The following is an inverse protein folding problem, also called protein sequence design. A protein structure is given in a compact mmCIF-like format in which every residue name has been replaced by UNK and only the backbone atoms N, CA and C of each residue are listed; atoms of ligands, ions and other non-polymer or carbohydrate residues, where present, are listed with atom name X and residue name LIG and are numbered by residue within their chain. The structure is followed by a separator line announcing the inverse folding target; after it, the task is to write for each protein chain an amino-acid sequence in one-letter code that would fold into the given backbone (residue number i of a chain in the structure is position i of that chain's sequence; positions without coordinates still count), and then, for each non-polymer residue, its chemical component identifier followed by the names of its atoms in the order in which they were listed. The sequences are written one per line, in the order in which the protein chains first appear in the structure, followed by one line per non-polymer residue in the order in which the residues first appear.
data_IF_150464494783
#
_entry.id   IF_150464494783
#
_cell.length_a   1.000
_cell.length_b   1.000
_cell.length_c   1.000
_cell.angle_alpha   90.00
_cell.angle_beta   90.00
_cell.angle_gamma   90.00
#
_symmetry.space_group_name_H-M   'P 1'
#
loop_
_entity.id
_entity.type
_entity.pdbx_description
1 polymer ?
#
# COMPACT_ATOMS: atom_id res chain seq x y z
N UNK A 1 -36.26 1.54 56.83
CA UNK A 1 -34.85 0.97 56.97
C UNK A 1 -34.64 1.41 55.83
N UNK A 2 -33.64 2.48 55.41
CA UNK A 2 -32.64 2.86 54.21
C UNK A 2 -32.62 1.78 53.49
N UNK A 3 -32.96 2.08 52.37
CA UNK A 3 -32.47 1.23 50.88
C UNK A 3 -31.00 1.08 50.79
N UNK A 4 -30.12 0.58 50.71
CA UNK A 4 -28.38 1.11 50.40
C UNK A 4 -28.44 0.85 48.56
N UNK A 5 -28.31 2.22 48.71
CA UNK A 5 -27.78 2.49 46.99
C UNK A 5 -26.65 1.53 46.83
N UNK A 6 -26.96 0.76 45.25
CA UNK A 6 -25.90 -0.48 44.76
C UNK A 6 -24.92 1.24 44.25
N UNK A 7 -23.12 0.75 45.09
CA UNK A 7 -22.21 2.27 44.24
C UNK A 7 -22.00 1.09 43.22
N UNK A 8 -22.49 1.95 41.93
CA UNK A 8 -22.11 1.69 40.70
C UNK A 8 -20.65 0.58 40.14
N UNK A 9 -20.24 0.08 39.53
CA UNK A 9 -18.70 -0.30 39.90
C UNK A 9 -18.22 0.62 38.92
N UNK A 10 -17.09 1.15 39.91
CA UNK A 10 -16.23 2.29 39.32
C UNK A 10 -15.27 1.12 38.10
N UNK A 11 -15.56 1.89 36.48
CA UNK A 11 -14.59 1.46 35.64
C UNK A 11 -12.99 1.94 36.06
N UNK A 12 -12.37 0.72 35.85
CA UNK A 12 -10.89 0.93 36.11
C UNK A 12 -10.20 2.01 34.97
N UNK A 13 -9.87 3.06 35.69
CA UNK A 13 -8.95 4.25 34.59
C UNK A 13 -8.16 3.36 33.78
N UNK A 14 -7.94 3.96 32.54
CA UNK A 14 -6.68 3.25 32.20
C UNK A 14 -5.35 3.79 32.37
N UNK A 15 -4.65 2.79 32.07
CA UNK A 15 -3.39 3.22 32.10
C UNK A 15 -2.79 4.79 31.56
N UNK A 16 -2.13 5.21 31.86
CA UNK A 16 -1.63 6.65 31.47
C UNK A 16 -0.21 6.94 31.58
N UNK A 17 0.43 6.98 30.51
CA UNK A 17 1.77 7.23 30.52
C UNK A 17 2.63 8.71 29.83
N UNK A 18 2.84 9.49 30.86
CA UNK A 18 3.03 11.14 30.47
C UNK A 18 4.64 11.30 30.54
N UNK A 19 4.42 12.45 29.28
CA UNK A 19 6.08 12.94 29.08
C UNK A 19 6.73 11.66 27.85
N UNK A 20 5.94 10.88 27.64
CA UNK A 20 6.54 9.45 26.54
C UNK A 20 6.75 10.13 25.04
N UNK A 21 6.25 11.11 24.85
CA UNK A 21 6.02 11.52 23.63
C UNK A 21 6.53 13.35 23.65
N UNK A 22 7.42 13.64 22.54
CA UNK A 22 7.51 15.09 22.85
C UNK A 22 6.22 16.03 21.73
N UNK A 23 5.32 16.83 22.22
CA UNK A 23 4.70 17.96 21.79
C UNK A 23 4.88 18.23 20.09
N UNK A 24 6.24 18.50 20.29
CA UNK A 24 7.23 19.35 19.26
C UNK A 24 7.51 18.01 18.10
N UNK A 25 6.98 16.99 18.25
CA UNK A 25 7.24 15.77 16.99
C UNK A 25 5.84 15.62 16.48
N UNK A 26 5.09 16.28 17.19
CA UNK A 26 4.12 15.88 16.13
C UNK A 26 3.70 17.15 15.39
N UNK A 27 2.77 16.61 14.44
CA UNK A 27 2.45 17.35 12.90
C UNK A 27 1.38 18.41 13.54
N UNK A 28 1.90 19.53 13.50
CA UNK A 28 1.09 20.98 14.12
C UNK A 28 -0.43 21.15 13.10
N UNK A 29 -0.40 20.52 12.52
CA UNK A 29 -2.03 20.51 11.48
C UNK A 29 -2.53 19.45 12.39
N UNK A 30 -2.29 18.25 12.71
CA UNK A 30 -3.00 17.20 13.45
C UNK A 30 -3.07 18.07 14.71
N UNK A 31 -2.56 18.98 15.28
CA UNK A 31 -2.49 19.24 17.16
C UNK A 31 -3.90 20.67 16.58
N UNK A 32 -3.42 21.09 15.58
CA UNK A 32 -4.84 22.59 15.58
C UNK A 32 -6.20 21.35 14.81
N UNK A 33 -6.38 20.29 14.90
CA UNK A 33 -7.63 19.57 14.48
C UNK A 33 -7.96 19.23 15.72
N UNK A 34 -7.01 18.58 16.54
CA UNK A 34 -7.47 18.11 18.15
C UNK A 34 -7.75 19.39 18.61
N UNK A 35 -7.13 19.86 19.28
CA UNK A 35 -7.55 21.32 19.93
C UNK A 35 -8.44 21.88 19.43
N UNK A 36 -8.91 22.17 18.28
CA UNK A 36 -10.43 22.86 17.22
C UNK A 36 -11.24 21.41 17.83
N UNK A 37 -11.32 20.70 18.23
CA UNK A 37 -12.29 19.76 18.38
C UNK A 37 -12.46 19.51 20.17
N UNK A 38 -11.89 19.12 20.65
CA UNK A 38 -11.38 19.81 21.69
C UNK A 38 -11.99 20.88 22.53
N UNK A 39 -11.95 22.36 21.44
CA UNK A 39 -12.65 23.80 21.96
C UNK A 39 -14.31 23.63 21.53
N UNK A 40 -14.68 22.44 21.17
CA UNK A 40 -15.84 22.56 20.60
C UNK A 40 -16.58 21.54 21.60
N UNK A 41 -15.96 21.16 23.06
CA UNK A 41 -16.89 20.43 23.84
C UNK A 41 -16.60 18.51 23.22
N UNK A 42 -15.78 18.55 22.66
CA UNK A 42 -15.84 16.91 22.06
C UNK A 42 -14.18 16.51 22.54
N UNK A 43 -14.29 15.35 23.02
CA UNK A 43 -13.39 14.40 23.04
C UNK A 43 -12.15 14.04 22.24
N UNK A 44 -10.89 13.99 21.61
CA UNK A 44 -10.17 13.99 20.61
C UNK A 44 -8.90 13.65 20.80
N UNK A 45 -8.23 12.83 20.21
CA UNK A 45 -7.05 12.40 20.60
C UNK A 45 -6.28 12.03 19.14
N UNK A 46 -4.83 11.89 19.42
CA UNK A 46 -4.14 11.29 18.06
C UNK A 46 -4.27 9.80 18.14
N UNK A 47 -4.38 9.09 17.16
CA UNK A 47 -4.11 7.52 17.86
C UNK A 47 -3.66 6.35 16.82
N UNK A 48 -3.39 5.55 16.94
CA UNK A 48 -2.80 4.23 16.13
C UNK A 48 -1.18 4.31 15.67
N UNK A 49 -0.95 4.53 14.30
CA UNK A 49 0.03 4.16 14.12
C UNK A 49 1.17 5.47 14.51
N UNK A 50 0.64 6.51 14.19
CA UNK A 50 1.39 7.92 14.84
C UNK A 50 1.85 7.77 16.56
N UNK A 51 1.06 7.65 17.22
CA UNK A 51 1.24 7.33 18.55
C UNK A 51 2.47 6.07 19.04
N UNK A 52 1.97 5.18 18.25
CA UNK A 52 3.35 4.20 18.16
C UNK A 52 4.55 4.36 17.46
N UNK A 53 4.74 4.95 16.48
CA UNK A 53 5.62 5.63 16.00
C UNK A 53 6.59 6.39 16.79
N UNK A 54 5.58 7.87 17.16
CA UNK A 54 6.26 8.71 17.88
C UNK A 54 6.93 7.90 19.57
N UNK A 55 6.27 7.16 20.07
CA UNK A 55 6.86 6.44 21.29
C UNK A 55 8.01 5.82 21.32
N UNK A 56 8.35 4.74 19.89
CA UNK A 56 9.39 4.38 19.22
C UNK A 56 10.37 5.24 18.91
N UNK A 57 9.86 6.39 19.01
CA UNK A 57 11.16 7.68 18.97
C UNK A 57 11.13 7.19 16.91
N UNK A 58 10.13 7.09 16.35
CA UNK A 58 10.19 6.99 14.73
C UNK A 58 9.09 8.23 14.30
N UNK A 59 10.08 9.03 13.30
CA UNK A 59 8.93 10.19 12.73
C UNK A 59 7.41 9.35 12.24
N UNK A 60 6.50 9.97 12.18
CA UNK A 60 5.31 8.62 11.47
C UNK A 60 5.10 9.37 10.44
N UNK A 61 4.37 8.78 9.55
CA UNK A 61 4.56 9.15 8.03
C UNK A 61 2.96 9.75 8.10
N UNK A 62 1.78 9.54 8.24
CA UNK A 62 0.86 9.83 8.52
C UNK A 62 -0.41 9.92 10.07
N UNK A 63 -0.61 10.89 10.32
CA UNK A 63 -1.37 11.47 11.39
C UNK A 63 -2.66 11.26 11.49
N UNK A 64 -3.29 10.49 12.26
CA UNK A 64 -4.44 10.14 12.65
C UNK A 64 -5.24 10.41 13.91
N UNK A 65 -6.31 11.31 14.02
CA UNK A 65 -7.30 11.60 14.74
C UNK A 65 -8.34 10.85 15.52
N UNK A 66 -8.85 10.32 16.53
CA UNK A 66 -10.36 9.92 16.80
C UNK A 66 -11.03 10.74 17.95
N UNK A 67 -11.85 11.13 17.47
CA UNK A 67 -12.84 11.85 18.47
C UNK A 67 -14.34 11.53 19.22
N UNK A 68 -15.22 11.81 19.58
CA UNK A 68 -16.46 11.62 20.21
C UNK A 68 -17.01 12.72 19.30
N UNK A 69 -16.87 13.75 18.68
CA UNK A 69 -17.74 14.71 17.46
C UNK A 69 -18.47 13.47 16.08
N UNK A 70 -19.26 13.14 15.88
CA UNK A 70 -19.56 12.79 14.61
C UNK A 70 -19.06 13.39 12.86
N UNK A 71 -18.87 12.57 12.15
CA UNK A 71 -18.28 12.92 10.88
C UNK A 71 -19.12 14.44 10.63
N UNK A 72 -20.55 14.56 10.55
CA UNK A 72 -21.31 15.87 10.32
C UNK A 72 -20.74 17.14 11.40
N UNK A 73 -20.59 16.70 12.57
CA UNK A 73 -20.07 17.49 13.09
C UNK A 73 -18.59 18.15 12.79
N UNK A 74 -17.68 17.19 12.52
CA UNK A 74 -16.38 17.65 12.14
C UNK A 74 -16.37 18.08 10.88
N UNK A 75 -17.24 17.94 9.76
CA UNK A 75 -17.65 19.02 9.01
C UNK A 75 -18.01 20.14 8.68
N UNK A 76 -18.60 20.22 10.14
CA UNK A 76 -19.32 22.01 10.31
C UNK A 76 -18.19 22.41 10.72
N UNK A 77 -17.38 21.93 11.82
CA UNK A 77 -16.33 22.19 12.40
C UNK A 77 -15.09 22.85 11.58
N UNK A 78 -15.13 22.21 10.76
CA UNK A 78 -13.44 22.35 9.66
C UNK A 78 -14.36 22.71 7.80
N UNK A 79 -14.11 23.72 7.30
CA UNK A 79 -14.43 24.21 5.94
C UNK A 79 -13.51 23.50 5.02
N UNK A 80 -12.46 23.25 5.03
CA UNK A 80 -11.92 21.90 4.10
C UNK A 80 -11.91 20.50 4.65
N UNK A 81 -13.23 20.04 4.62
CA UNK A 81 -13.66 19.04 5.44
C UNK A 81 -14.13 18.15 4.27
N UNK A 82 -13.67 17.28 3.85
CA UNK A 82 -14.84 15.97 3.46
C UNK A 82 -14.98 14.47 4.03
N UNK A 83 -16.27 14.45 3.82
CA UNK A 83 -16.39 12.68 3.86
C UNK A 83 -16.44 11.51 3.52
N UNK A 84 -15.45 10.79 3.57
CA UNK A 84 -14.88 9.56 2.66
C UNK A 84 -15.66 8.76 3.04
N UNK A 85 -15.40 7.59 2.17
CA UNK A 85 -15.83 5.98 2.31
C UNK A 85 -17.69 5.81 2.71
N UNK A 86 -18.12 4.60 1.95
CA UNK A 86 -19.35 4.30 2.34
C UNK A 86 -19.19 3.11 3.75
N UNK A 87 -18.20 2.31 3.73
CA UNK A 87 -18.26 1.29 5.24
C UNK A 87 -17.97 2.23 6.28
N UNK A 88 -16.53 2.79 6.04
CA UNK A 88 -16.40 3.88 7.05
C UNK A 88 -16.38 5.19 6.66
N UNK A 89 -17.27 6.17 7.61
CA UNK A 89 -17.25 7.16 7.35
C UNK A 89 -16.30 8.20 8.03
N UNK A 90 -15.24 8.38 7.66
CA UNK A 90 -13.86 9.04 7.77
C UNK A 90 -13.92 10.61 7.30
N UNK A 91 -13.62 11.97 8.07
CA UNK A 91 -13.69 13.12 7.93
C UNK A 91 -11.95 13.09 7.44
N UNK A 92 -11.78 13.58 6.06
CA UNK A 92 -10.16 14.03 5.60
C UNK A 92 -10.35 15.62 5.47
N UNK A 93 -9.53 16.28 6.66
CA UNK A 93 -9.38 17.50 7.17
C UNK A 93 -8.09 18.06 5.85
N UNK A 94 -8.25 18.95 5.11
CA UNK A 94 -7.43 19.04 4.15
C UNK A 94 -6.48 20.23 4.20
N UNK A 95 -5.41 20.24 4.37
CA UNK A 95 -4.18 21.19 4.52
C UNK A 95 -2.93 21.35 3.78
N UNK A 96 -3.91 22.22 2.46
CA UNK A 96 -3.16 21.81 1.22
C UNK A 96 -2.84 20.71 0.52
N UNK A 97 -1.73 19.99 0.10
CA UNK A 97 -1.89 18.49 -0.39
C UNK A 97 -2.20 17.57 0.95
N UNK A 98 -1.82 17.81 1.98
CA UNK A 98 -1.64 16.90 3.77
C UNK A 98 -3.17 17.07 3.76
N UNK A 99 -3.00 15.62 4.38
CA UNK A 99 -5.09 15.39 4.84
C UNK A 99 -4.44 15.21 6.59
N UNK A 100 -5.37 15.14 7.10
CA UNK A 100 -5.30 14.41 8.22
C UNK A 100 -6.73 13.82 8.26
N UNK A 101 -6.88 12.50 8.15
CA UNK A 101 -7.68 11.53 8.60
C UNK A 101 -8.65 11.58 9.90
N UNK A 102 -9.74 11.94 10.17
CA UNK A 102 -10.63 12.17 11.36
C UNK A 102 -11.87 10.96 11.46
N UNK A 103 -11.64 10.36 12.42
CA UNK A 103 -12.69 9.02 12.73
C UNK A 103 -13.30 9.59 13.92
N UNK A 104 -15.50 9.04 13.60
CA UNK A 104 -15.57 9.29 15.42
C UNK A 104 -15.43 8.15 16.41
N UNK A 105 -15.38 8.02 17.32
CA UNK A 105 -15.06 6.87 18.00
C UNK A 105 -15.87 5.54 17.59
N UNK A 106 -16.07 4.33 17.33
CA UNK A 106 -16.82 3.89 16.89
C UNK A 106 -16.94 2.08 18.14
N UNK A 107 -18.03 1.91 18.29
CA UNK A 107 -18.12 0.53 18.86
C UNK A 107 -17.77 -1.01 18.17
N UNK A 108 -17.97 -1.93 18.39
CA UNK A 108 -17.48 -2.80 17.91
C UNK A 108 -19.26 -3.71 17.12
N UNK A 109 -19.59 -3.87 15.73
CA UNK A 109 -20.44 -3.87 14.88
C UNK A 109 -20.97 -5.76 15.16
N UNK A 110 -22.41 -5.60 15.48
CA UNK A 110 -23.03 -6.91 15.40
C UNK A 110 -22.86 -7.57 14.47
N UNK A 111 -22.44 -8.56 14.64
CA UNK A 111 -22.01 -9.46 13.36
C UNK A 111 -23.19 -10.25 13.19
N UNK A 112 -23.57 -11.06 12.57
CA UNK A 112 -24.66 -12.10 12.31
C UNK A 112 -23.72 -13.83 12.99
N UNK A 113 -24.33 -14.31 13.76
CA UNK A 113 -23.76 -15.86 14.37
C UNK A 113 -23.15 -16.80 13.39
N UNK A 114 -23.55 -16.75 12.58
CA UNK A 114 -23.31 -17.26 11.38
C UNK A 114 -22.27 -16.91 10.11
N UNK A 115 -22.04 -15.37 10.01
CA UNK A 115 -21.38 -14.88 9.20
C UNK A 115 -20.27 -13.82 10.04
N UNK A 116 -19.33 -13.88 10.88
CA UNK A 116 -18.78 -13.03 11.69
C UNK A 116 -17.96 -11.82 10.69
N UNK A 117 -17.47 -12.22 9.19
CA UNK A 117 -17.44 -10.80 8.85
C UNK A 117 -17.80 -9.49 8.66
N UNK A 118 -17.35 -8.56 9.02
CA UNK A 118 -17.85 -7.25 9.31
C UNK A 118 -17.99 -6.52 8.03
N UNK A 119 -19.48 -6.11 7.67
CA UNK A 119 -19.60 -5.56 5.90
C UNK A 119 -19.79 -4.46 6.72
N UNK A 120 -20.50 -3.69 8.11
CA UNK A 120 -20.59 -2.40 8.09
C UNK A 120 -19.49 -1.94 9.39
N UNK A 121 -19.75 -0.59 9.50
CA UNK A 121 -18.89 -0.13 10.85
C UNK A 121 -19.26 1.31 10.86
N UNK A 122 -20.43 1.85 11.20
CA UNK A 122 -20.52 3.29 11.67
C UNK A 122 -21.46 2.81 13.05
N UNK A 123 -21.44 2.12 14.19
CA UNK A 123 -22.17 2.44 15.21
C UNK A 123 -20.66 3.23 15.86
N UNK A 124 -21.29 4.19 16.83
CA UNK A 124 -20.67 5.17 17.25
C UNK A 124 -20.52 4.63 18.89
N UNK A 125 -19.29 4.98 19.77
CA UNK A 125 -18.97 4.59 20.80
C UNK A 125 -18.11 5.47 21.66
N UNK A 126 -17.42 5.07 22.72
CA UNK A 126 -16.58 5.24 23.39
C UNK A 126 -15.24 5.13 22.93
N UNK A 127 -14.18 5.75 23.65
CA UNK A 127 -12.52 6.10 23.16
C UNK A 127 -12.18 4.54 23.86
N UNK A 128 -12.79 3.98 24.13
CA UNK A 128 -12.43 2.42 25.01
C UNK A 128 -13.08 1.53 23.96
N UNK A 129 -14.18 1.53 23.50
CA UNK A 129 -14.67 0.61 22.20
C UNK A 129 -13.73 1.13 21.39
N UNK A 130 -13.61 2.16 20.67
CA UNK A 130 -12.53 2.36 19.56
C UNK A 130 -11.42 1.70 19.67
N UNK A 131 -11.01 1.36 21.02
CA UNK A 131 -9.57 0.81 21.06
C UNK A 131 -9.51 -0.19 21.12
N UNK A 132 -10.71 -1.00 21.76
CA UNK A 132 -10.99 -2.65 21.46
C UNK A 132 -11.17 -3.35 20.43
N UNK A 133 -11.71 -2.06 19.40
CA UNK A 133 -12.12 -2.94 18.04
C UNK A 133 -11.35 -2.42 17.10
N UNK A 134 -9.91 -2.29 17.32
CA UNK A 134 -8.84 -2.08 16.46
C UNK A 134 -8.09 -3.39 16.70
N UNK A 135 -6.91 -3.58 15.43
CA UNK A 135 -6.49 -4.83 14.86
C UNK A 135 -5.37 -4.94 16.29
N UNK A 136 -4.20 -4.89 16.59
CA UNK A 136 -3.43 -4.89 17.56
C UNK A 136 -3.22 -4.43 18.15
N UNK A 137 -2.74 -4.38 19.41
CA UNK A 137 -2.44 -3.45 20.97
C UNK A 137 -1.48 -2.26 20.77
N UNK A 138 -0.43 -2.74 20.18
CA UNK A 138 0.58 -1.83 19.81
C UNK A 138 -0.45 -0.28 19.00
N UNK A 139 -1.85 -0.73 18.02
CA UNK A 139 -2.43 0.32 17.39
C UNK A 139 -3.26 0.70 18.46
N UNK A 140 -3.89 0.23 19.40
CA UNK A 140 -5.32 0.76 19.87
C UNK A 140 -4.51 1.79 21.26
N UNK A 141 -3.21 2.58 20.96
CA UNK A 141 -3.41 3.74 21.71
C UNK A 141 -3.39 4.98 21.46
N UNK A 142 -3.58 5.63 22.71
CA UNK A 142 -4.53 7.06 22.39
C UNK A 142 -3.40 8.17 22.55
N UNK A 143 -3.04 9.37 21.98
CA UNK A 143 -2.27 10.31 22.96
C UNK A 143 -3.40 11.53 22.93
N UNK A 144 -3.71 11.66 24.29
CA UNK A 144 -4.12 13.23 24.76
C UNK A 144 -3.14 14.55 24.96
N UNK A 145 -2.93 15.38 23.80
CA UNK A 145 -2.35 16.61 23.56
C UNK A 145 -2.50 17.28 24.82
N UNK A 146 -3.42 17.38 25.29
CA UNK A 146 -3.79 18.21 26.23
C UNK A 146 -3.16 17.95 27.92
N UNK A 147 -3.66 16.47 28.09
CA UNK A 147 -2.47 15.96 29.46
C UNK A 147 -1.27 15.39 29.18
N UNK A 148 -0.54 15.65 27.86
CA UNK A 148 0.45 15.06 27.39
C UNK A 148 0.77 13.60 28.03
N UNK A 149 -0.21 12.58 27.71
CA UNK A 149 -0.38 11.55 27.95
C UNK A 149 -0.53 10.57 27.04
N UNK A 150 -0.22 8.93 26.74
CA UNK A 150 -0.36 8.03 26.16
C UNK A 150 -1.59 7.18 27.14
N UNK A 151 -2.95 6.96 26.39
CA UNK A 151 -3.82 6.16 27.06
C UNK A 151 -4.11 4.86 26.55
N UNK A 152 -3.85 3.71 27.23
CA UNK A 152 -3.73 2.66 26.91
C UNK A 152 -5.25 1.46 27.42
N UNK A 153 -6.21 1.41 26.86
CA UNK A 153 -6.94 0.16 27.17
C UNK A 153 -6.89 -1.18 26.74
N UNK A 154 -5.54 -1.33 26.02
CA UNK A 154 -5.33 -2.71 25.57
C UNK A 154 -3.48 -3.18 25.54
N UNK A 155 -3.25 -2.84 26.83
CA UNK A 155 -1.63 -3.10 26.85
C UNK A 155 -0.83 -2.82 25.87
N UNK A 156 -1.22 -1.82 24.82
CA UNK A 156 -0.31 -1.54 23.78
C UNK A 156 1.30 -1.37 24.24
N UNK A 157 1.23 -0.52 25.06
CA UNK A 157 2.36 -0.09 26.14
C UNK A 157 3.40 -1.11 26.15
N UNK A 158 3.06 -2.18 27.11
CA UNK A 158 3.68 -3.12 27.42
C UNK A 158 4.23 -3.82 26.26
N UNK A 159 3.53 -4.34 24.80
CA UNK A 159 3.64 -4.84 23.70
C UNK A 159 4.79 -3.87 22.93
N UNK A 160 4.53 -2.61 22.91
CA UNK A 160 5.67 -1.88 22.47
C UNK A 160 6.79 -2.14 22.95
N UNK A 161 7.06 -2.17 24.27
CA UNK A 161 8.50 -2.76 24.73
C UNK A 161 8.99 -3.86 24.94
N UNK A 162 8.23 -4.49 24.53
CA UNK A 162 8.03 -6.35 24.60
C UNK A 162 8.88 -6.73 22.92
N UNK A 163 8.28 -5.71 21.71
CA UNK A 163 8.68 -5.93 20.79
C UNK A 163 7.45 -7.17 20.04
N UNK A 164 6.23 -7.46 20.62
CA UNK A 164 5.41 -8.03 20.30
C UNK A 164 4.50 -7.72 19.47
N UNK A 165 3.82 -8.27 18.35
CA UNK A 165 2.87 -8.02 17.78
C UNK A 165 1.27 -8.95 18.19
N UNK A 166 0.53 -8.40 18.68
CA UNK A 166 -0.76 -9.01 19.63
C UNK A 166 -2.35 -8.55 18.87
N UNK A 167 -2.97 -9.24 18.59
CA UNK A 167 -4.15 -9.06 18.07
C UNK A 167 -4.99 -8.49 19.58
N UNK A 168 -5.99 -7.59 19.56
CA UNK A 168 -6.71 -7.25 20.69
C UNK A 168 -7.99 -8.09 20.66
N UNK A 169 -8.47 -8.76 21.98
CA UNK A 169 -9.31 -9.87 21.74
C UNK A 169 -8.82 -11.19 21.42
N UNK A 170 -9.44 -12.04 21.28
CA UNK A 170 -9.45 -13.33 20.64
C UNK A 170 -9.14 -13.54 19.32
N UNK A 171 -7.47 -13.63 18.95
CA UNK A 171 -6.95 -14.04 17.71
C UNK A 171 -7.98 -14.65 16.52
N UNK A 172 -8.01 -15.85 17.18
CA UNK A 172 -9.53 -16.64 16.01
C UNK A 172 -10.42 -15.58 15.65
N UNK A 173 -11.50 -14.86 16.33
CA UNK A 173 -12.44 -14.37 15.91
C UNK A 173 -12.15 -13.13 15.07
N UNK A 174 -10.51 -12.45 15.74
CA UNK A 174 -10.59 -11.35 15.15
C UNK A 174 -10.18 -11.27 13.77
N UNK A 175 -9.39 -12.57 13.03
CA UNK A 175 -8.82 -13.17 12.00
C UNK A 175 -10.29 -13.71 11.01
N UNK A 176 -11.20 -14.29 11.82
CA UNK A 176 -12.48 -14.19 10.60
C UNK A 176 -13.36 -13.19 10.60
N UNK A 177 -13.57 -12.28 11.70
CA UNK A 177 -14.07 -11.27 11.17
C UNK A 177 -13.28 -10.36 9.83
N UNK A 178 -12.61 -9.89 9.76
CA UNK A 178 -11.28 -9.66 8.56
C UNK A 178 -10.10 -10.01 8.35
N UNK A 179 -9.90 -11.30 7.70
CA UNK A 179 -8.46 -11.75 7.49
C UNK A 179 -7.34 -10.91 6.58
N UNK A 180 -7.87 -10.11 6.62
CA UNK A 180 -6.58 -8.89 6.02
C UNK A 180 -5.78 -9.00 7.27
N UNK A 181 -6.46 -8.23 8.35
CA UNK A 181 -5.23 -8.58 9.88
C UNK A 181 -4.12 -9.43 9.38
N UNK A 182 -4.65 -10.72 9.26
CA UNK A 182 -3.39 -11.41 8.85
C UNK A 182 -2.03 -10.78 8.05
N UNK A 183 -2.47 -10.45 7.10
CA UNK A 183 -1.37 -9.55 6.42
C UNK A 183 -1.10 -8.32 7.02
N UNK A 184 -1.65 -7.33 7.68
CA UNK A 184 -1.30 -6.39 8.60
C UNK A 184 -0.04 -7.32 9.88
N UNK A 185 -0.56 -8.51 10.60
CA UNK A 185 0.03 -8.79 11.68
C UNK A 185 1.71 -8.94 10.61
N UNK A 186 1.40 -9.67 9.59
CA UNK A 186 2.71 -9.33 8.37
C UNK A 186 3.47 -8.16 8.69
N UNK A 187 3.15 -7.71 7.82
CA UNK A 187 3.32 -6.02 8.11
C UNK A 187 3.94 -5.41 9.13
N UNK A 188 3.90 -5.78 10.36
CA UNK A 188 3.74 -4.86 11.86
C UNK A 188 5.12 -5.74 11.90
N UNK A 189 5.21 -6.94 12.04
CA UNK A 189 6.00 -7.79 12.83
C UNK A 189 7.18 -7.78 11.88
N UNK A 190 7.04 -7.52 10.05
CA UNK A 190 8.62 -7.30 9.26
C UNK A 190 8.73 -5.54 10.03
N UNK A 191 8.14 -4.55 9.33
CA UNK A 191 8.27 -3.40 9.71
C UNK A 191 9.42 -2.84 10.89
N UNK A 192 8.47 -3.61 11.88
CA UNK A 192 8.99 -2.72 13.29
C UNK A 192 9.97 -3.85 13.53
N UNK A 193 10.54 -4.73 13.21
CA UNK A 193 11.27 -6.20 13.40
C UNK A 193 10.82 -6.57 14.77
N UNK A 194 9.68 -6.78 14.94
CA UNK A 194 8.40 -7.23 16.25
C UNK A 194 8.25 -8.56 15.58
N UNK A 195 8.05 -9.48 16.70
CA UNK A 195 7.45 -11.11 16.86
C UNK A 195 5.94 -11.14 17.33
N UNK A 196 5.14 -11.89 15.97
CA UNK A 196 4.19 -12.03 16.64
C UNK A 196 4.08 -13.38 17.70
N UNK A 197 2.95 -12.72 18.47
CA UNK A 197 2.74 -13.48 19.81
C UNK A 197 2.26 -14.74 19.58
N UNK A 198 2.77 -15.89 20.21
CA UNK A 198 2.22 -17.21 19.77
C UNK A 198 0.88 -17.79 19.79
N UNK A 199 -0.26 -17.47 20.51
CA UNK A 199 -1.80 -17.42 20.14
C UNK A 199 -1.91 -16.89 18.90
N UNK A 200 -1.59 -15.69 18.94
CA UNK A 200 -2.00 -14.31 17.34
C UNK A 200 -1.56 -15.53 16.13
N UNK A 201 0.05 -16.06 15.91
CA UNK A 201 0.20 -16.95 15.27
C UNK A 201 -0.14 -18.64 15.29
N UNK A 202 -0.67 -18.68 16.01
CA UNK A 202 -0.98 -20.19 15.93
C UNK A 202 -2.76 -20.17 15.52
N UNK A 203 -3.75 -19.04 15.89
CA UNK A 203 -4.77 -18.42 15.39
C UNK A 203 -4.99 -18.45 13.87
N UNK A 204 -3.56 -17.03 13.18
CA UNK A 204 -3.03 -17.02 12.11
C UNK A 204 -3.29 -18.11 11.26
N UNK A 205 -2.27 -19.50 11.53
CA UNK A 205 -2.25 -20.26 10.90
C UNK A 205 -3.34 -21.19 10.38
N UNK A 206 -4.02 -21.36 11.32
CA UNK A 206 -5.59 -22.09 11.50
C UNK A 206 -6.51 -21.67 10.97
N UNK A 207 -6.59 -20.16 10.50
CA UNK A 207 -7.45 -19.17 9.60
C UNK A 207 -7.10 -19.03 8.18
N UNK A 208 -5.92 -18.94 8.06
CA UNK A 208 -5.01 -18.64 6.75
C UNK A 208 -6.01 -18.36 5.03
N UNK A 209 -6.46 -19.82 5.32
CA UNK A 209 -7.55 -20.27 4.27
C UNK A 209 -8.95 -18.93 3.94
N UNK A 210 -9.30 -18.12 5.31
CA UNK A 210 -9.96 -17.18 5.39
C UNK A 210 -9.38 -15.93 4.44
N UNK A 211 -8.30 -15.75 3.71
CA UNK A 211 -8.14 -14.79 3.49
C UNK A 211 -8.75 -14.40 2.17
N UNK A 212 -8.90 -15.71 1.24
CA UNK A 212 -9.80 -15.87 0.02
C UNK A 212 -11.00 -15.06 0.15
N UNK A 213 -11.84 -14.98 1.46
CA UNK A 213 -13.05 -14.39 1.39
C UNK A 213 -12.95 -12.89 1.03
N UNK A 214 -11.58 -12.33 1.43
CA UNK A 214 -11.28 -10.81 1.19
C UNK A 214 -11.60 -10.20 -0.35
N UNK A 215 -11.75 -9.06 0.04
CA UNK A 215 -11.82 -8.24 -1.63
C UNK A 215 -10.67 -8.54 -1.82
N UNK A 216 -10.68 -8.77 -3.46
CA UNK A 216 -8.77 -8.52 -3.91
C UNK A 216 -8.31 -7.49 -3.92
N UNK A 217 -8.88 -6.05 -3.39
CA UNK A 217 -8.53 -5.01 -3.84
C UNK A 217 -8.20 -4.34 -2.54
N UNK A 218 -7.97 -5.11 -1.49
CA UNK A 218 -7.73 -4.86 0.07
C UNK A 218 -6.43 -5.68 -0.28
N UNK A 219 -6.63 -7.11 -0.44
CA UNK A 219 -5.50 -8.06 -0.11
C UNK A 219 -4.27 -7.37 -1.02
N UNK A 220 -4.54 -7.13 -2.71
CA UNK A 220 -3.70 -6.34 -3.33
C UNK A 220 -2.87 -5.18 -2.43
N UNK A 221 -3.87 -4.27 -2.16
CA UNK A 221 -3.59 -3.10 -1.51
C UNK A 221 -2.28 -3.53 -0.04
N UNK A 222 -2.20 -4.49 0.73
CA UNK A 222 -1.65 -4.70 1.83
C UNK A 222 -0.45 -5.76 0.88
N UNK A 223 0.02 -6.27 0.29
CA UNK A 223 0.88 -6.98 -1.02
C UNK A 223 1.55 -6.05 -1.12
N UNK A 224 1.34 -4.42 -1.66
CA UNK A 224 1.80 -3.77 -2.08
C UNK A 224 2.38 -2.77 -0.88
N UNK A 225 1.81 -2.62 0.14
CA UNK A 225 2.05 -1.96 1.44
C UNK A 225 3.44 -3.00 1.99
N UNK A 226 3.82 -4.11 2.07
CA UNK A 226 4.36 -5.25 2.54
C UNK A 226 5.35 -4.86 1.64
N UNK A 227 5.53 -4.52 0.07
CA UNK A 227 6.65 -4.35 -0.40
C UNK A 227 7.29 -2.91 -0.64
N UNK A 228 6.37 -1.93 -0.47
CA UNK A 228 6.90 -0.89 0.02
C UNK A 228 7.48 -0.56 1.40
N UNK A 229 7.20 -1.13 2.48
CA UNK A 229 6.99 -0.88 3.64
C UNK A 229 8.78 -0.73 4.30
N UNK A 230 9.89 -1.07 3.25
CA UNK A 230 11.20 -1.48 3.49
C UNK A 230 11.65 -2.44 4.57
N UNK A 231 10.30 -3.31 4.30
CA UNK A 231 11.09 -4.80 4.87
C UNK A 231 10.18 -5.69 4.50
N UNK A 232 10.63 -5.51 2.98
CA UNK A 232 9.97 -6.28 1.67
C UNK A 232 10.39 -7.86 1.84
N UNK A 233 11.77 -7.78 2.28
CA UNK A 233 12.18 -9.29 2.31
C UNK A 233 11.67 -10.11 3.71
N UNK A 234 11.81 -9.55 4.86
CA UNK A 234 11.03 -9.88 5.87
C UNK A 234 9.99 -10.24 5.74
N UNK A 235 9.11 -9.43 4.98
CA UNK A 235 7.59 -9.63 5.24
C UNK A 235 7.46 -10.63 4.45
N UNK A 236 8.00 -10.78 3.27
CA UNK A 236 7.82 -12.46 2.11
C UNK A 236 8.27 -13.44 3.00
N UNK A 237 9.68 -13.40 3.65
CA UNK A 237 9.71 -14.71 4.80
C UNK A 237 8.39 -15.34 5.55
N UNK A 238 7.95 -14.17 6.06
CA UNK A 238 6.68 -14.38 7.15
C UNK A 238 5.88 -14.88 5.74
N UNK A 239 5.23 -14.48 4.78
CA UNK A 239 4.15 -14.52 4.17
C UNK A 239 4.75 -16.17 3.84
N UNK A 240 5.83 -16.51 3.52
CA UNK A 240 5.81 -18.28 3.97
C UNK A 240 5.81 -19.11 4.37
N UNK A 241 6.74 -18.80 5.46
CA UNK A 241 6.02 -19.05 6.81
C UNK A 241 4.85 -19.45 7.34
N UNK A 242 3.87 -18.22 7.08
CA UNK A 242 2.65 -18.66 7.33
C UNK A 242 1.61 -19.26 6.38
N UNK A 243 2.20 -19.74 5.39
CA UNK A 243 1.43 -20.56 4.47
C UNK A 243 0.44 -18.96 3.59
N UNK A 244 0.86 -18.02 3.70
CA UNK A 244 -0.23 -16.87 3.15
C UNK A 244 0.03 -16.99 1.90
N UNK A 245 1.27 -16.99 1.35
CA UNK A 245 1.67 -16.65 0.18
C UNK A 245 1.36 -17.83 -0.87
N UNK A 246 0.86 -19.22 -0.39
CA UNK A 246 0.29 -20.05 -1.04
C UNK A 246 -0.92 -20.09 -1.36
N UNK A 247 -1.49 -19.55 0.17
CA UNK A 247 -3.12 -18.94 -0.28
C UNK A 247 -3.62 -17.76 -1.68
N UNK A 248 -2.50 -16.81 -1.16
CA UNK A 248 -2.77 -15.49 -1.79
C UNK A 248 -2.66 -15.76 -3.36
N UNK A 249 -0.95 -16.17 -3.41
CA UNK A 249 -0.53 -16.66 -4.59
C UNK A 249 -0.34 -17.95 -5.30
N UNK A 250 -1.04 -18.73 -5.32
CA UNK A 250 -1.00 -20.06 -5.46
C UNK A 250 -0.26 -20.57 -7.21
N UNK A 251 -0.97 -20.08 -8.01
CA UNK A 251 0.08 -19.46 -9.14
C UNK A 251 1.27 -19.52 -9.28
N UNK A 252 1.94 -18.30 -8.48
CA UNK A 252 3.17 -18.38 -8.31
C UNK A 252 3.82 -18.57 -7.74
N UNK A 253 3.45 -19.69 -6.55
CA UNK A 253 4.30 -21.03 -5.56
C UNK A 253 4.41 -22.06 -6.67
N UNK A 254 3.53 -22.27 -7.36
CA UNK A 254 3.53 -23.06 -8.63
C UNK A 254 4.38 -23.13 -10.09
N UNK A 255 4.02 -21.62 -9.91
CA UNK A 255 6.00 -21.62 -10.87
C UNK A 255 6.59 -21.58 -10.62
N UNK A 256 7.32 -21.35 -8.84
CA UNK A 256 8.37 -22.01 -8.70
C UNK A 256 8.69 -23.65 -8.64
N UNK A 257 7.71 -24.12 -8.27
CA UNK A 257 7.93 -25.76 -8.06
C UNK A 257 8.20 -26.11 -9.61
N UNK A 258 7.78 -25.71 -10.75
CA UNK A 258 7.82 -26.36 -11.82
C UNK A 258 9.30 -25.73 -12.68
N UNK A 259 10.09 -24.18 -12.25
CA UNK A 259 11.46 -23.69 -12.35
C UNK A 259 12.44 -24.28 -11.40
N UNK A 260 12.29 -25.02 -10.44
CA UNK A 260 13.47 -25.36 -9.42
C UNK A 260 12.81 -26.34 -8.41
N UNK A 261 13.58 -27.41 -8.63
CA UNK A 261 13.31 -28.99 -7.61
C UNK A 261 12.81 -28.81 -6.00
N UNK A 262 13.86 -27.49 -5.64
CA UNK A 262 13.17 -27.03 -4.43
C UNK A 262 12.28 -25.94 -4.12
N UNK A 263 11.20 -25.58 -5.19
CA UNK A 263 10.37 -24.79 -5.49
C UNK A 263 10.67 -23.63 -4.79
N UNK A 264 9.61 -22.43 -4.11
CA UNK A 264 9.94 -21.26 -3.43
C UNK A 264 10.64 -21.76 -1.80
N UNK A 265 11.60 -21.70 -1.56
CA UNK A 265 12.21 -21.95 -0.35
C UNK A 265 12.81 -20.62 0.40
N UNK A 266 13.04 -21.16 1.27
CA UNK A 266 13.18 -19.20 2.46
C UNK A 266 14.46 -19.07 2.26
N UNK A 267 14.60 -18.22 3.04
CA UNK A 267 16.02 -17.43 2.38
C UNK A 267 17.15 -18.45 2.94
N UNK A 268 17.38 -18.85 3.93
CA UNK A 268 18.36 -19.57 5.31
C UNK A 268 18.51 -21.37 4.30
N UNK A 269 17.48 -21.12 3.16
CA UNK A 269 17.84 -22.55 2.59
C UNK A 269 19.56 -22.56 1.72
N UNK A 270 20.13 -23.62 1.38
CA UNK A 270 21.46 -23.75 0.40
C UNK A 270 20.39 -23.95 -0.83
N UNK A 271 20.80 -22.90 -1.30
CA UNK A 271 19.88 -22.63 -2.54
C UNK A 271 21.17 -21.96 -3.89
N UNK A 272 21.25 -22.74 -4.92
CA UNK A 272 22.24 -21.99 -5.98
C UNK A 272 22.62 -20.66 -6.47
N UNK A 273 23.93 -20.01 -6.44
CA UNK A 273 23.72 -18.95 -7.41
C UNK A 273 22.77 -19.35 -8.49
N UNK A 274 22.05 -17.98 -8.57
CA UNK A 274 21.46 -18.14 -9.82
C UNK A 274 19.59 -18.86 -9.79
N UNK A 275 19.62 -19.51 -8.63
CA UNK A 275 18.20 -20.32 -8.60
C UNK A 275 17.33 -18.91 -8.20
N UNK A 276 15.91 -19.32 -8.66
CA UNK A 276 14.64 -18.10 -8.88
C UNK A 276 14.51 -17.97 -7.15
N UNK A 277 14.53 -18.51 -6.21
CA UNK A 277 14.26 -18.26 -4.93
C UNK A 277 15.65 -17.20 -4.11
N UNK A 278 16.60 -17.95 -4.20
CA UNK A 278 18.10 -16.98 -4.21
C UNK A 278 17.70 -15.54 -4.91
N UNK A 279 17.24 -15.62 -6.51
CA UNK A 279 17.14 -14.15 -7.34
C UNK A 279 16.55 -13.13 -5.95
N UNK A 280 14.98 -13.93 -5.99
CA UNK A 280 14.09 -13.20 -5.41
C UNK A 280 14.63 -12.38 -3.85
N UNK A 281 14.88 -13.21 -3.10
CA UNK A 281 15.12 -12.91 -1.85
C UNK A 281 16.52 -11.49 -2.43
N UNK A 282 17.59 -12.16 -2.68
CA UNK A 282 18.43 -10.78 -3.32
C UNK A 282 17.70 -9.19 -3.63
N UNK A 283 16.86 -9.82 -4.44
CA UNK A 283 15.95 -8.49 -5.55
C UNK A 283 15.04 -7.65 -4.20
N UNK A 284 14.24 -8.59 -3.12
CA UNK A 284 13.83 -7.85 -2.32
C UNK A 284 14.48 -7.47 -1.26
N UNK A 285 15.65 -7.57 -0.67
CA UNK A 285 16.59 -6.77 -0.12
C UNK A 285 17.12 -5.81 -0.76
N UNK A 286 17.49 -5.81 -2.14
CA UNK A 286 17.87 -4.41 -2.62
C UNK A 286 16.73 -3.74 -2.74
N UNK A 287 15.53 -4.22 -2.90
CA UNK A 287 14.08 -2.91 -2.55
C UNK A 287 14.09 -2.39 -1.51
N UNK A 288 14.07 -2.99 -0.40
CA UNK A 288 14.35 -2.78 1.30
C UNK A 288 15.65 -1.66 1.38
N UNK A 289 16.85 -1.66 0.69
CA UNK A 289 17.58 -0.62 0.82
C UNK A 289 17.56 0.73 0.14
N UNK A 290 16.75 0.38 -1.55
CA UNK A 290 16.43 1.54 -1.99
C UNK A 290 15.36 1.87 -1.59
N UNK A 291 14.36 1.67 -0.72
CA UNK A 291 13.23 2.18 0.30
C UNK A 291 13.97 2.80 1.25
N UNK A 292 14.93 2.41 1.97
CA UNK A 292 15.73 2.83 3.27
C UNK A 292 16.48 4.29 2.45
N UNK A 293 16.66 4.43 1.33
CA UNK A 293 18.53 5.43 0.74
C UNK A 293 17.34 6.56 0.24
N UNK A 294 16.08 6.04 -0.59
CA UNK A 294 15.83 7.41 -1.41
C UNK A 294 14.01 7.63 -0.52
N UNK A 295 13.54 8.88 -0.99
CA UNK A 295 12.38 8.89 -0.57
C UNK A 295 11.26 8.99 -1.71
N UNK A 296 11.61 8.44 -2.59
CA UNK A 296 11.26 7.82 -3.62
C UNK A 296 10.25 6.62 -3.50
N UNK A 297 8.95 6.64 -3.90
CA UNK A 297 7.77 5.49 -3.90
C UNK A 297 8.02 4.53 -5.48
N UNK A 298 8.93 2.99 -5.29
CA UNK A 298 8.81 2.33 -6.47
C UNK A 298 7.36 2.24 -6.98
N UNK A 299 7.30 2.19 -8.04
CA UNK A 299 5.79 1.95 -8.89
C UNK A 299 5.49 0.68 -8.51
N UNK A 300 4.21 0.49 -8.73
CA UNK A 300 3.73 -0.92 -8.53
C UNK A 300 3.99 -1.93 -9.83
N UNK A 301 4.21 -0.94 -10.94
CA UNK A 301 5.40 -1.63 -12.09
C UNK A 301 6.31 -2.29 -11.48
N UNK A 302 7.43 -1.74 -11.42
CA UNK A 302 8.90 -1.89 -10.93
C UNK A 302 8.42 -2.73 -9.09
N UNK A 303 7.13 -3.22 -8.55
CA UNK A 303 7.32 -3.92 -7.84
C UNK A 303 6.89 -5.32 -7.95
N UNK A 304 6.07 -5.39 -9.06
CA UNK A 304 5.54 -6.92 -9.92
C UNK A 304 6.75 -7.23 -10.92
N UNK A 305 7.80 -5.77 -11.43
CA UNK A 305 9.13 -6.57 -12.05
C UNK A 305 9.99 -7.22 -10.64
N UNK A 306 9.95 -7.00 -9.76
CA UNK A 306 10.61 -7.67 -8.71
C UNK A 306 10.12 -8.74 -8.49
N UNK A 307 9.16 -9.40 -8.40
CA UNK A 307 8.35 -10.54 -7.94
C UNK A 307 8.31 -11.49 -9.07
N UNK A 308 8.37 -11.29 -10.31
CA UNK A 308 8.52 -11.97 -11.62
C UNK A 308 9.99 -11.92 -12.17
N UNK A 309 10.97 -10.83 -11.94
CA UNK A 309 12.21 -11.37 -12.51
C UNK A 309 12.82 -12.42 -12.48
N UNK A 310 12.45 -12.94 -11.45
CA UNK A 310 13.29 -14.48 -10.66
C UNK A 310 13.15 -15.72 -11.39
N UNK A 311 11.95 -15.38 -12.27
CA UNK A 311 11.15 -16.95 -12.84
C UNK A 311 11.69 -16.47 -14.65
N UNK A 312 12.41 -15.64 -14.51
CA UNK A 312 12.51 -15.41 -15.86
C UNK A 312 14.39 -15.67 -15.88
N UNK A 313 14.62 -15.98 -14.97
CA UNK A 313 16.38 -16.13 -15.02
C UNK A 313 17.16 -16.69 -16.65
N UNK A 314 16.34 -18.18 -16.81
CA UNK A 314 16.93 -18.83 -17.60
C UNK A 314 16.99 -18.38 -19.00
N UNK A 315 15.91 -18.02 -19.30
CA UNK A 315 15.00 -18.24 -21.02
C UNK A 315 15.20 -16.86 -21.14
N UNK A 316 15.75 -15.75 -20.14
CA UNK A 316 15.74 -14.30 -20.63
C UNK A 316 16.41 -13.93 -21.62
N UNK A 317 17.71 -14.55 -21.53
CA UNK A 317 18.67 -14.11 -22.52
C UNK A 317 18.64 -14.38 -23.98
N UNK A 318 18.22 -15.96 -23.80
CA UNK A 318 18.04 -16.77 -24.62
C UNK A 318 17.20 -16.38 -26.00
N UNK A 319 15.44 -16.92 -25.24
CA UNK A 319 14.67 -16.35 -25.96
C UNK A 319 14.45 -15.17 -27.30
N UNK A 320 14.00 -15.29 -28.37
CA UNK A 320 13.47 -14.33 -28.82
C UNK A 320 12.61 -13.01 -28.41
N UNK A 321 12.66 -11.91 -28.72
CA UNK A 321 12.30 -10.77 -28.75
C UNK A 321 10.13 -11.03 -28.27
N UNK A 322 9.73 -11.61 -28.77
CA UNK A 322 8.45 -12.23 -29.25
C UNK A 322 7.85 -13.24 -28.52
N UNK A 323 9.11 -14.20 -28.06
CA UNK A 323 9.01 -15.66 -27.25
C UNK A 323 9.40 -14.93 -25.74
N UNK A 324 10.24 -13.77 -25.59
CA UNK A 324 10.16 -13.09 -24.06
C UNK A 324 8.52 -12.81 -23.55
N UNK A 325 7.61 -12.00 -24.36
CA UNK A 325 7.43 -11.09 -24.67
C UNK A 325 5.93 -12.16 -24.01
N UNK A 326 5.72 -13.19 -24.64
CA UNK A 326 4.94 -14.15 -24.72
C UNK A 326 5.07 -14.82 -23.28
N UNK A 327 6.32 -15.28 -23.15
CA UNK A 327 6.87 -15.83 -21.65
C UNK A 327 6.34 -15.05 -20.36
N UNK A 328 6.45 -13.37 -20.26
CA UNK A 328 6.34 -12.20 -19.10
C UNK A 328 4.63 -12.73 -18.80
N UNK A 329 3.84 -12.34 -20.42
CA UNK A 329 2.45 -12.96 -20.26
C UNK A 329 1.90 -13.82 -19.92
N UNK A 330 2.52 -15.11 -19.53
CA UNK A 330 1.89 -16.50 -19.07
C UNK A 330 2.34 -16.60 -17.88
N UNK A 331 3.83 -16.17 -17.64
CA UNK A 331 3.76 -16.40 -15.80
C UNK A 331 3.17 -15.07 -15.43
N UNK A 332 2.75 -13.62 -15.94
CA UNK A 332 2.28 -12.41 -15.24
C UNK A 332 0.72 -12.67 -14.40
N UNK A 333 0.34 -13.49 -15.94
CA UNK A 333 -1.28 -13.37 -16.20
C UNK A 333 -1.90 -14.44 -15.33
N UNK A 334 -2.02 -15.58 -14.80
CA UNK A 334 -2.43 -15.98 -13.69
C UNK A 334 -2.67 -15.26 -12.43
N UNK A 335 -1.37 -14.96 -12.36
CA UNK A 335 -1.32 -14.33 -10.94
C UNK A 335 -2.04 -12.97 -10.85
N UNK A 336 -1.47 -12.32 -12.18
CA UNK A 336 -2.48 -10.62 -11.94
C UNK A 336 -3.57 -11.00 -11.93
N UNK A 337 -4.59 -11.93 -12.62
CA UNK A 337 -6.07 -11.87 -12.61
C UNK A 337 -6.44 -12.24 -11.21
N UNK A 338 -5.66 -13.26 -10.74
CA UNK A 338 -5.95 -13.99 -9.53
C UNK A 338 -6.18 -13.05 -8.35
N UNK A 339 -5.10 -11.73 -8.46
CA UNK A 339 -4.77 -10.74 -7.33
C UNK A 339 -5.93 -9.19 -7.73
N UNK A 340 -6.52 -9.43 -8.78
CA UNK A 340 -6.99 -8.00 -9.59
C UNK A 340 -6.09 -7.01 -9.51
N UNK A 341 -4.99 -7.24 -10.11
CA UNK A 341 -3.75 -6.26 -10.73
C UNK A 341 -4.38 -5.35 -11.80
N UNK A 342 -4.91 -3.81 -11.92
CA UNK A 342 -4.68 -3.26 -12.57
C UNK A 342 -3.87 -3.77 -14.26
N UNK A 343 -5.04 -3.74 -15.45
CA UNK A 343 -4.18 -4.01 -16.13
C UNK A 343 -2.89 -2.94 -16.76
N UNK A 344 -2.83 -1.62 -16.08
CA UNK A 344 -1.92 -0.49 -15.89
C UNK A 344 -0.72 -0.92 -15.51
N UNK A 345 -0.80 -1.33 -14.50
CA UNK A 345 0.44 -1.72 -13.85
C UNK A 345 1.65 -2.89 -13.95
N UNK A 346 -0.05 -4.08 -14.85
CA UNK A 346 0.66 -5.22 -15.17
C UNK A 346 1.47 -4.76 -16.49
N UNK A 347 0.99 -4.06 -17.40
CA UNK A 347 1.22 -3.36 -18.38
C UNK A 347 3.15 -2.87 -18.37
N UNK A 348 2.93 -1.94 -17.52
CA UNK A 348 3.76 -1.02 -16.67
C UNK A 348 5.06 -2.16 -16.70
N UNK A 349 4.98 -3.32 -15.60
CA UNK A 349 5.45 -3.81 -15.15
C UNK A 349 6.26 -5.05 -16.50
N UNK A 350 5.55 -5.48 -17.15
CA UNK A 350 6.02 -6.18 -18.77
C UNK A 350 7.30 -5.02 -19.76
N UNK A 351 6.50 -3.81 -19.59
CA UNK A 351 7.67 -3.25 -20.16
C UNK A 351 9.09 -2.49 -19.67
N UNK A 352 8.86 -2.50 -17.76
CA UNK A 352 10.31 -2.44 -17.07
C UNK A 352 11.09 -3.83 -17.36
N UNK A 353 10.48 -5.22 -18.05
CA UNK A 353 11.33 -6.69 -17.77
C UNK A 353 11.77 -6.46 -19.46
N UNK A 354 11.10 -6.28 -20.43
CA UNK A 354 11.57 -6.27 -21.97
C UNK A 354 12.66 -5.02 -21.77
N UNK A 355 12.61 -3.59 -21.31
CA UNK A 355 13.11 -2.85 -21.22
C UNK A 355 14.79 -2.96 -20.50
N UNK A 356 14.87 -2.94 -19.50
CA UNK A 356 15.65 -4.08 -18.53
C UNK A 356 16.75 -5.12 -19.64
N UNK A 357 16.24 -6.55 -20.11
CA UNK A 357 16.69 -7.29 -21.11
C UNK A 357 17.24 -6.19 -22.40
N UNK A 358 16.84 -5.34 -22.61
CA UNK A 358 17.65 -3.97 -23.85
C UNK A 358 18.71 -3.27 -23.45
N UNK A 359 18.51 -3.18 -22.01
CA UNK A 359 19.85 -1.78 -21.04
C UNK A 359 20.89 -3.12 -20.87
N UNK A 360 20.42 -4.29 -20.30
CA UNK A 360 21.68 -5.46 -20.38
C UNK A 360 22.81 -5.45 -21.71
N UNK A 361 21.36 -5.91 -22.88
CA UNK A 361 22.27 -6.28 -24.07
C UNK A 361 22.75 -5.04 -24.88
N UNK A 362 22.53 -3.94 -24.71
CA UNK A 362 23.11 -2.98 -24.83
C UNK A 362 24.43 -2.69 -25.14
N UNK A 363 24.57 -2.94 -23.13
CA UNK A 363 26.00 -2.72 -22.48
C UNK A 363 27.10 -3.82 -23.19
N UNK A 364 26.85 -4.71 -23.22
CA UNK A 364 27.31 -6.23 -24.34
C UNK A 364 27.51 -6.05 -25.44
N UNK A 365 26.63 -5.81 -26.20
CA UNK A 365 27.09 -5.13 -27.56
C UNK A 365 27.33 -4.24 -28.18
N UNK A 366 27.61 -3.06 -27.16
CA UNK A 366 28.20 -1.71 -26.92
C UNK A 366 27.46 -0.93 -28.67
N UNK A 367 26.08 -1.39 -28.43
CA UNK A 367 24.83 -0.61 -29.48
C UNK A 367 24.12 0.55 -28.42
N UNK A 368 24.06 2.14 -28.93
CA UNK A 368 23.83 3.23 -27.94
C UNK A 368 22.43 3.14 -28.71
N UNK A 369 21.32 2.64 -27.57
CA UNK A 369 20.07 3.21 -27.53
C UNK A 369 19.48 3.82 -27.28
N UNK A 370 19.56 5.63 -27.55
CA UNK A 370 18.60 6.50 -27.24
C UNK A 370 17.31 6.55 -27.27
N UNK A 371 16.35 6.46 -27.68
CA UNK A 371 15.39 6.07 -28.03
C UNK A 371 14.34 5.42 -26.58
N UNK A 372 15.26 4.54 -26.10
CA UNK A 372 14.58 3.90 -24.86
C UNK A 372 14.88 5.33 -23.77
N UNK A 373 15.24 5.84 -24.16
CA UNK A 373 15.77 7.11 -23.02
C UNK A 373 14.39 8.20 -22.56
N UNK A 374 14.07 8.17 -23.69
CA UNK A 374 12.38 8.54 -24.52
C UNK A 374 11.44 7.94 -24.28
N UNK A 375 11.39 6.53 -23.92
CA UNK A 375 10.22 6.26 -23.10
C UNK A 375 9.41 6.17 -21.42
N UNK A 376 8.70 6.51 -21.35
CA UNK A 376 7.90 6.81 -20.04
C UNK A 376 8.12 5.66 -19.32
N UNK A 377 8.18 4.56 -19.41
CA UNK A 377 8.95 3.38 -18.22
C UNK A 377 10.23 4.03 -18.08
N UNK A 378 10.99 4.53 -18.84
CA UNK A 378 12.50 4.36 -18.94
C UNK A 378 12.83 4.65 -17.17
N UNK A 379 12.44 5.71 -16.40
CA UNK A 379 12.53 6.00 -15.41
C UNK A 379 12.36 4.45 -14.54
N UNK A 380 11.36 4.41 -14.67
CA UNK A 380 10.66 2.82 -13.79
C UNK A 380 11.83 1.50 -14.35
N UNK A 381 12.17 1.76 -15.17
CA UNK A 381 13.61 0.49 -15.41
C UNK A 381 14.71 1.13 -14.78
N UNK A 382 15.03 2.03 -15.23
CA UNK A 382 16.18 2.31 -14.54
C UNK A 382 16.18 2.20 -12.92
N UNK A 383 15.05 2.32 -12.48
CA UNK A 383 15.56 1.77 -11.07
C UNK A 383 15.48 0.31 -11.03
N UNK A 384 14.71 -0.33 -11.65
CA UNK A 384 14.58 -1.99 -12.04
C UNK A 384 15.94 -2.24 -11.70
N UNK A 385 16.44 -1.67 -12.99
CA UNK A 385 18.05 -2.12 -13.40
C UNK A 385 19.32 -1.80 -11.43
N UNK A 386 18.82 -0.91 -11.64
CA UNK A 386 19.37 -0.39 -9.83
C UNK A 386 19.49 -1.37 -9.04
N UNK A 387 17.80 -2.18 -8.80
CA UNK A 387 18.03 -2.94 -8.22
C UNK A 387 18.43 -4.18 -8.42
N UNK A 388 18.24 -5.12 -9.51
CA UNK A 388 19.22 -6.24 -10.39
C UNK A 388 20.26 -6.21 -10.07
N UNK A 389 21.08 -4.62 -10.07
CA UNK A 389 22.80 -4.63 -10.23
C UNK A 389 22.89 -4.85 -8.79
N UNK A 390 22.17 -4.50 -7.64
CA UNK A 390 21.98 -4.22 -6.27
C UNK A 390 22.14 -5.80 -5.82
N UNK A 391 21.34 -6.43 -6.37
CA UNK A 391 20.85 -7.53 -5.97
C UNK A 391 22.06 -8.35 -6.80
N UNK A 392 22.79 -8.55 -7.80
CA UNK A 392 23.92 -9.47 -7.93
C UNK A 392 25.41 -9.04 -7.58
N UNK A 393 25.61 -7.78 -6.77
CA UNK A 393 26.67 -7.79 -6.40
C UNK A 393 27.76 -7.07 -7.27
N UNK A 394 26.70 -6.19 -8.27
CA UNK A 394 27.02 -5.37 -9.72
C UNK A 394 27.89 -4.22 -9.09
N UNK A 395 28.81 -3.51 -9.77
CA UNK A 395 29.45 -2.58 -9.17
C UNK A 395 28.71 -1.35 -9.71
N UNK A 396 27.82 -1.31 -9.93
CA UNK A 396 27.22 0.11 -10.34
C UNK A 396 27.72 1.01 -12.08
N UNK A 397 28.09 0.10 -13.00
CA UNK A 397 28.69 0.67 -13.97
C UNK A 397 27.69 0.94 -14.63
N UNK A 398 26.81 -0.51 -15.36
CA UNK A 398 25.88 -0.33 -16.01
C UNK A 398 24.49 0.63 -15.82
N UNK A 399 24.37 0.81 -14.11
CA UNK A 399 23.36 2.11 -13.91
C UNK A 399 24.13 3.21 -14.23
N UNK A 400 24.69 3.76 -13.85
CA UNK A 400 25.75 4.80 -14.32
C UNK A 400 25.74 5.35 -15.45
N UNK A 401 26.31 4.32 -16.97
CA UNK A 401 25.99 4.41 -18.10
C UNK A 401 24.48 4.92 -18.56
N UNK A 402 23.32 4.28 -18.15
CA UNK A 402 22.17 4.89 -18.59
C UNK A 402 21.94 5.87 -17.78
N UNK A 403 22.23 6.29 -16.68
CA UNK A 403 22.15 7.54 -16.43
C UNK A 403 22.60 8.87 -16.69
N UNK A 404 23.79 8.73 -17.40
CA UNK A 404 24.56 9.42 -17.82
C UNK A 404 23.94 9.94 -19.87
N UNK A 405 23.82 8.67 -20.14
CA UNK A 405 23.04 8.95 -21.30
C UNK A 405 21.49 9.45 -21.23
N UNK A 406 20.47 9.34 -19.55
CA UNK A 406 19.90 9.71 -19.46
C UNK A 406 19.53 11.73 -19.58
N UNK A 407 20.91 11.75 -18.47
CA UNK A 407 21.34 13.41 -18.66
C UNK A 407 21.86 14.15 -20.43
N UNK A 408 22.38 13.29 -21.05
CA UNK A 408 22.36 13.90 -22.49
C UNK A 408 21.17 13.79 -23.21
N UNK A 409 20.56 13.26 -22.99
CA UNK A 409 19.18 13.07 -23.82
C UNK A 409 18.17 13.68 -23.70
N UNK A 410 18.19 13.87 -22.55
CA UNK A 410 17.30 15.07 -21.80
C UNK A 410 17.40 16.37 -22.03
N UNK A 411 16.79 16.83 -22.66
CA UNK A 411 17.11 18.65 -22.87
C UNK A 411 16.86 19.22 -21.64
N UNK A 412 17.58 20.18 -21.16
CA UNK A 412 17.22 20.98 -19.83
C UNK A 412 15.83 21.84 -19.77
N UNK A 413 15.42 21.07 -19.18
CA UNK A 413 14.06 21.92 -18.79
C UNK A 413 14.52 23.01 -18.29
N UNK A 414 14.61 24.11 -19.40
CA UNK A 414 14.71 25.28 -18.09
C UNK A 414 13.35 25.83 -17.59
N UNK A 415 13.27 25.79 -16.34
CA UNK A 415 12.12 26.73 -15.94
C UNK A 415 12.09 27.78 -16.04
N UNK A 416 11.33 28.12 -17.83
CA UNK A 416 10.70 29.18 -18.47
C UNK A 416 9.48 29.86 -16.82
N UNK A 417 10.34 30.72 -16.19
CA UNK A 417 9.54 31.75 -15.40
C UNK A 417 8.06 32.46 -15.84
N UNK A 418 7.28 32.37 -15.49
CA UNK A 418 5.28 32.93 -15.98
C UNK A 418 6.06 34.43 -16.56
N UNK A 419 5.56 34.32 -17.60
CA UNK A 419 4.98 35.82 -18.33
C UNK A 419 3.62 35.09 -19.27
N UNK A 420 2.70 35.94 -18.30
CA UNK A 420 1.59 35.91 -18.99
C UNK A 420 1.87 37.41 -19.81
N UNK A 421 1.62 36.90 -21.37
CA UNK A 421 1.03 37.62 -22.13
C UNK A 421 -0.14 37.39 -23.25
N UNK A 422 -1.29 38.26 -22.84
CA UNK A 422 -2.09 37.63 -23.55
C UNK A 422 -1.95 38.76 -25.07
N UNK A 423 -2.32 37.83 -26.26
CA UNK A 423 -2.14 38.38 -27.87
C UNK A 423 -3.30 37.31 -28.24
N UNK A 424 -3.93 38.19 -29.61
CA UNK A 424 -5.42 37.70 -29.78
C UNK A 424 -5.66 36.25 -30.77
N UNK A 425 -6.51 35.88 -30.57
CA UNK A 425 -7.18 34.65 -31.10
C UNK A 425 -7.21 35.15 -32.43
N UNK A 426 -6.37 34.29 -33.65
CA UNK A 426 -6.64 34.19 -35.01
C UNK A 426 -7.85 33.58 -35.12
N UNK A 427 -8.88 33.99 -36.02
CA UNK A 427 -9.89 33.25 -36.19
C UNK A 427 -9.38 31.88 -37.46
N UNK A 428 -9.70 31.00 -37.60
CA UNK A 428 -9.57 29.92 -38.58
C UNK A 428 -10.51 29.84 -39.70
N UNK A 429 -10.46 30.52 -40.79
CA UNK A 429 -10.81 30.72 -42.20
C UNK A 429 -11.62 29.35 -42.37
N UNK A 430 -12.80 28.90 -42.71
CA UNK A 430 -13.75 27.95 -43.14
C UNK A 430 -13.78 28.24 -44.67
N UNK A 431 -13.19 27.75 -45.61
CA UNK A 431 -12.98 27.13 -46.91
C UNK A 431 -14.57 26.62 -47.71
N UNK A 432 -15.08 27.50 -47.83
CA UNK A 432 -16.81 26.98 -49.00
C UNK A 432 -15.63 26.10 -49.87
N UNK A 433 -16.51 25.31 -50.51
CA UNK A 433 -16.15 24.52 -51.46
C UNK A 433 -17.18 24.87 -52.28
N UNK A 434 -17.54 25.60 -53.16
CA UNK A 434 -18.62 26.11 -53.89
C UNK A 434 -18.70 24.67 -55.20
N UNK A 435 -19.84 24.23 -56.04
CA UNK A 435 -19.93 23.82 -57.71
C UNK A 435 -20.96 22.75 -57.94
N UNK A 436 -21.61 22.76 -58.09
CA UNK A 436 -22.54 22.43 -59.07
C UNK A 436 -22.94 20.82 -59.33
N UNK A 437 -24.29 20.36 -59.28
CA UNK A 437 -25.00 20.97 -60.22
C UNK A 437 -25.91 19.87 -61.22
N UNK A 438 -27.07 20.17 -61.51
CA UNK A 438 -27.86 18.97 -62.66
C UNK A 438 -28.43 17.40 -61.42
N UNK A 439 -29.70 17.48 -61.73
CA UNK A 439 -30.81 16.71 -62.21
C UNK A 439 -31.25 15.29 -62.21
N UNK A 440 -32.30 15.08 -62.31
CA UNK A 440 -32.73 13.80 -62.72
C UNK A 440 -33.85 12.87 -61.56
N UNK A 441 -34.90 13.45 -61.14
CA UNK A 441 -36.41 12.93 -61.25
C UNK A 441 -36.77 11.41 -60.30
N UNK A 442 -37.32 11.19 -59.87
CA UNK A 442 -38.90 10.34 -59.65
C UNK A 442 -38.87 9.27 -59.52
N UNK A 443 -39.25 8.30 -58.13
CA UNK A 443 -40.52 8.37 -58.02
C UNK A 443 -41.09 7.46 -56.54
N UNK A 444 -41.53 7.97 -55.92
CA UNK A 444 -42.24 7.09 -54.75
C UNK A 444 -42.90 6.06 -55.72
N UNK A 445 -43.42 4.67 -54.72
CA UNK A 445 -44.00 5.02 -53.29
C UNK A 445 -44.16 3.35 -52.62
N UNK A 446 -44.91 3.84 -51.08
CA UNK A 446 -44.72 3.23 -50.06
C UNK A 446 -46.13 2.19 -50.51
N UNK A 447 -46.73 1.20 -49.69
CA UNK A 447 -46.51 0.83 -48.36
C UNK A 447 -46.75 -1.01 -48.23
N UNK A 448 -46.87 -1.45 -47.26
CA UNK A 448 -47.20 -2.45 -46.98
C UNK A 448 -46.80 -3.50 -45.88
N UNK A 449 -47.13 -3.41 -44.50
CA UNK A 449 -47.11 -4.02 -43.34
C UNK A 449 -48.15 -5.52 -43.74
N UNK A 450 -48.07 -7.17 -43.41
CA UNK A 450 -48.28 -7.31 -41.89
C UNK A 450 -47.10 -7.73 -40.72
#
# INVERSE_FOLDING_TARGET
MPEAKASSPTVPTPPRLQGAISIRDVDPDALKVVRKLVAGGHEAYLVGGCVRDLFLKRRPKDFDVATSATPETIRKAFRNCRIIGRRFKLAHVFFGPKIIETSTFRTTPITAEDDPLITHDNEWGTVEDDARRRDFTINGLFYDTDADAIVDFVEGLADLERGVIRTIGDPLLRFQEDPVRMLRAVKFAARLDFTIEEATWRALLDTVGHIGKCSRARVLEEIYKLLRGGAARRSFELLLESRLMTELMPSYVDLYRKLSPGGLSGPASKTRPGEPSRVMWNLLEALDEYTSATSQVASNGVLLAVLFAPLLDEQWMTASRQGLDRLIDDLMGPVCVSLGVARRDRELARQILMAHRRMVESLTRKKRRPSLVQRQYFHDALVFLGLTVKARGGDGSELGHWQRLAAVTQPLRIESGDEFDGGPRRKRRRRTRHGGGADGRRHSPEPGTP
#
